data_IF_177303267685
#
_entry.id   IF_177303267685
#
_cell.length_a   1.000
_cell.length_b   1.000
_cell.length_c   1.000
_cell.angle_alpha   90.00
_cell.angle_beta   90.00
_cell.angle_gamma   90.00
#
_symmetry.space_group_name_H-M   'P 1'
#
loop_
_entity.id
_entity.type
_entity.pdbx_description
1 polymer ?
#
# COMPACT_ATOMS: atom_id res chain seq x y z
N UNK A 1 10.40 10.86 -31.14
CA UNK A 1 10.61 10.11 -29.21
C UNK A 1 11.68 8.80 -29.64
N UNK A 2 12.96 9.22 -29.18
CA UNK A 2 13.60 7.69 -28.90
C UNK A 2 13.27 6.72 -28.61
N UNK A 3 13.24 5.89 -29.55
CA UNK A 3 12.39 4.50 -28.58
C UNK A 3 13.61 3.82 -27.74
N UNK A 4 13.06 3.82 -26.81
CA UNK A 4 14.34 3.54 -25.29
C UNK A 4 14.85 1.64 -25.74
N UNK A 5 15.81 1.03 -25.95
CA UNK A 5 16.32 0.38 -26.05
C UNK A 5 15.69 -0.88 -25.23
N UNK A 6 15.29 -1.97 -25.41
CA UNK A 6 15.52 -2.94 -24.31
C UNK A 6 16.34 -3.34 -23.32
N UNK A 7 17.72 -2.43 -23.93
CA UNK A 7 19.20 -2.99 -23.69
C UNK A 7 19.40 -2.05 -21.83
N UNK A 8 18.32 -1.43 -21.41
CA UNK A 8 17.86 -0.39 -20.45
C UNK A 8 17.87 -1.35 -19.49
N UNK A 9 17.02 -2.83 -19.36
CA UNK A 9 16.88 -3.26 -18.50
C UNK A 9 18.31 -4.26 -17.73
N UNK A 10 18.98 -3.53 -16.49
CA UNK A 10 19.68 -4.38 -16.05
C UNK A 10 19.43 -5.73 -15.88
N UNK A 11 20.33 -6.37 -16.15
CA UNK A 11 20.38 -8.24 -15.82
C UNK A 11 20.17 -8.34 -14.56
N UNK A 12 19.62 -9.22 -14.08
CA UNK A 12 19.22 -9.69 -12.39
C UNK A 12 20.30 -9.91 -12.00
N UNK A 13 21.55 -9.97 -12.28
CA UNK A 13 23.07 -10.69 -12.20
C UNK A 13 23.70 -8.70 -11.83
N UNK A 14 23.23 -7.86 -12.16
CA UNK A 14 23.60 -6.40 -12.07
C UNK A 14 22.55 -5.78 -10.86
N UNK A 15 21.82 -6.33 -10.73
CA UNK A 15 21.23 -5.72 -8.91
C UNK A 15 21.91 -5.70 -7.90
N UNK A 16 21.69 -4.96 -7.62
CA UNK A 16 22.54 -4.68 -5.84
C UNK A 16 22.19 -5.51 -5.26
N UNK A 17 23.26 -6.28 -4.36
CA UNK A 17 22.91 -6.85 -3.00
C UNK A 17 22.61 -6.04 -1.98
N UNK A 18 21.28 -6.52 -1.50
CA UNK A 18 20.99 -5.94 0.11
C UNK A 18 22.12 -5.23 0.51
N UNK A 19 23.04 -6.62 0.81
CA UNK A 19 24.87 -5.97 1.67
C UNK A 19 25.08 -4.58 1.32
N UNK A 20 24.94 -3.88 -0.62
CA UNK A 20 24.82 -2.53 -0.88
C UNK A 20 23.94 -1.84 -0.65
N UNK A 21 23.18 -1.96 -0.13
CA UNK A 21 22.54 -0.49 0.91
C UNK A 21 22.00 -0.67 2.11
N UNK A 22 21.62 0.44 2.52
CA UNK A 22 21.63 0.78 4.03
C UNK A 22 20.68 0.09 4.88
N UNK A 23 20.11 -1.29 4.13
CA UNK A 23 19.28 -1.95 5.13
C UNK A 23 20.07 -3.11 5.72
N UNK A 24 19.66 -3.17 7.01
CA UNK A 24 19.62 -3.79 8.29
C UNK A 24 19.09 -5.34 7.63
N UNK A 25 19.89 -6.08 8.43
CA UNK A 25 18.77 -7.28 8.51
C UNK A 25 17.27 -7.59 9.26
N UNK A 26 17.53 -6.41 10.25
CA UNK A 26 16.10 -6.40 10.95
C UNK A 26 15.20 -5.81 10.07
N UNK A 27 15.77 -4.86 9.34
CA UNK A 27 14.33 -4.20 8.33
C UNK A 27 14.32 -4.92 6.92
N UNK A 28 15.01 -6.24 6.44
CA UNK A 28 14.83 -7.31 5.68
C UNK A 28 13.70 -7.98 6.69
N UNK A 29 13.94 -8.26 7.45
CA UNK A 29 12.94 -9.31 8.44
C UNK A 29 11.26 -8.58 8.27
N UNK A 30 11.35 -7.35 8.64
CA UNK A 30 10.23 -6.42 8.44
C UNK A 30 9.65 -6.26 7.43
N UNK A 31 10.37 -5.98 6.28
CA UNK A 31 9.51 -6.68 4.91
C UNK A 31 9.45 -7.71 4.54
N UNK A 32 9.85 -8.65 5.11
CA UNK A 32 9.33 -9.74 4.71
C UNK A 32 7.83 -10.15 5.63
N UNK A 33 7.90 -9.82 6.63
CA UNK A 33 6.72 -10.42 8.03
C UNK A 33 5.86 -9.05 6.86
N UNK A 34 5.32 -7.96 6.70
CA UNK A 34 4.92 -7.05 6.16
C UNK A 34 4.09 -7.75 4.97
N UNK A 35 5.40 -8.40 4.09
CA UNK A 35 5.01 -9.25 3.14
C UNK A 35 3.99 -10.52 3.33
N UNK A 36 4.54 -10.97 3.81
CA UNK A 36 4.02 -12.10 4.25
C UNK A 36 2.38 -11.99 5.28
N UNK A 37 2.69 -11.15 5.52
CA UNK A 37 1.04 -10.69 6.83
C UNK A 37 0.47 -9.83 5.71
N UNK A 38 0.74 -9.40 4.58
CA UNK A 38 -0.59 -8.95 3.71
C UNK A 38 -0.97 -10.32 2.57
N UNK A 39 -0.14 -11.38 2.15
CA UNK A 39 -0.19 -12.22 1.81
C UNK A 39 -1.06 -13.19 2.68
N UNK A 40 -0.99 -13.14 3.98
CA UNK A 40 -2.21 -14.27 4.51
C UNK A 40 -3.52 -13.55 4.94
N UNK A 41 -3.02 -12.04 4.66
CA UNK A 41 -4.59 -11.50 4.84
C UNK A 41 -5.73 -11.88 3.89
N UNK A 42 -4.83 -11.67 2.31
CA UNK A 42 -5.23 -11.69 1.25
C UNK A 42 -5.92 -13.34 0.87
N UNK A 43 -5.27 -14.57 1.26
CA UNK A 43 -5.40 -16.04 1.36
C UNK A 43 -6.78 -15.82 2.24
N UNK A 44 -6.48 -15.13 3.28
CA UNK A 44 -8.05 -15.30 4.32
C UNK A 44 -8.84 -15.13 3.73
N UNK A 45 -8.99 -13.84 3.07
CA UNK A 45 -10.43 -13.18 2.44
C UNK A 45 -10.72 -13.75 1.18
N UNK A 46 -9.98 -14.33 0.38
CA UNK A 46 -10.79 -15.51 -0.55
C UNK A 46 -11.27 -16.52 -0.15
N UNK A 47 -10.67 -17.19 1.06
CA UNK A 47 -11.41 -18.58 1.40
C UNK A 47 -12.73 -18.26 2.00
N UNK A 48 -12.55 -17.25 2.91
CA UNK A 48 -14.29 -16.16 3.44
C UNK A 48 -14.93 -15.87 2.63
N UNK A 49 -14.36 -15.36 0.94
CA UNK A 49 -15.54 -14.82 0.15
C UNK A 49 -16.07 -16.33 -0.58
N UNK A 50 -15.35 -17.29 -0.76
CA UNK A 50 -15.29 -18.63 -1.27
C UNK A 50 -16.34 -19.15 -0.43
N UNK A 51 -16.40 -18.97 0.77
CA UNK A 51 -17.86 -19.61 1.56
C UNK A 51 -18.36 -19.02 1.86
N UNK A 52 -19.05 -17.93 1.33
CA UNK A 52 -19.83 -17.09 1.09
C UNK A 52 -20.08 -16.36 2.55
N UNK A 53 -19.06 -16.01 3.01
CA UNK A 53 -19.14 -14.74 4.44
C UNK A 53 -18.28 -13.60 3.75
N UNK A 54 -17.93 -13.25 3.03
CA UNK A 54 -17.57 -11.96 2.33
C UNK A 54 -18.08 -11.64 0.98
N UNK A 55 -18.51 -10.69 0.85
CA UNK A 55 -19.44 -10.48 -0.41
C UNK A 55 -18.47 -9.84 -1.35
N UNK A 56 -17.16 -9.35 -1.08
CA UNK A 56 -16.42 -8.86 -2.06
C UNK A 56 -14.59 -8.74 -1.13
N UNK A 57 -14.07 -9.31 -2.43
CA UNK A 57 -12.76 -9.08 -2.06
C UNK A 57 -12.23 -8.71 -3.69
N UNK A 58 -10.66 -8.14 -3.04
CA UNK A 58 -9.72 -7.77 -4.67
C UNK A 58 -8.67 -8.39 -4.28
N UNK A 59 -7.90 -9.68 -5.13
CA UNK A 59 -6.83 -10.16 -4.84
C UNK A 59 -5.30 -8.74 -4.77
N UNK A 60 -4.35 -8.87 -3.80
CA UNK A 60 -3.86 -8.32 -3.92
C UNK A 60 -2.08 -9.22 -4.14
N UNK A 61 -2.19 -10.16 -4.38
CA UNK A 61 -1.34 -11.45 -4.40
C UNK A 61 -0.22 -10.63 -5.36
N UNK A 62 0.88 -11.01 -5.45
CA UNK A 62 2.41 -10.98 -6.80
C UNK A 62 2.43 -9.56 -6.31
N UNK A 63 2.18 -8.75 -5.99
CA UNK A 63 3.01 -6.97 -5.89
C UNK A 63 3.12 -6.58 -4.48
N UNK A 64 3.33 -7.49 -3.61
CA UNK A 64 3.51 -7.04 -2.09
C UNK A 64 5.15 -6.82 -2.01
N UNK A 65 6.48 -7.29 -2.95
CA UNK A 65 7.71 -6.53 -2.65
C UNK A 65 7.82 -5.48 -3.25
N UNK A 66 7.36 -5.15 -4.36
CA UNK A 66 7.02 -3.70 -5.06
C UNK A 66 6.65 -2.88 -3.98
N UNK A 67 5.35 -2.94 -3.12
CA UNK A 67 4.51 -2.33 -2.03
C UNK A 67 5.54 -1.82 -1.26
N UNK A 68 5.82 -3.11 -0.82
CA UNK A 68 6.89 -2.97 0.86
C UNK A 68 8.09 -2.31 0.46
N UNK A 69 8.71 -2.32 -0.99
CA UNK A 69 10.04 -2.03 -1.14
C UNK A 69 10.00 -0.21 -1.20
N UNK A 70 9.00 0.16 -1.72
CA UNK A 70 8.12 1.47 -1.99
C UNK A 70 8.13 2.24 -0.65
N UNK A 71 7.38 1.58 0.03
CA UNK A 71 6.87 1.82 1.74
C UNK A 71 8.08 1.86 2.89
N UNK A 72 8.85 1.30 2.12
CA UNK A 72 10.25 1.32 3.07
C UNK A 72 11.30 2.53 2.82
N UNK A 73 11.26 2.98 2.09
CA UNK A 73 11.82 4.31 1.37
C UNK A 73 10.88 5.73 2.14
N UNK A 74 9.80 5.83 2.58
CA UNK A 74 8.81 6.84 3.37
C UNK A 74 9.31 6.60 4.82
N UNK A 75 8.87 8.32 5.02
CA UNK A 75 8.51 8.45 6.48
C UNK A 75 7.17 8.49 6.96
N UNK A 76 6.81 7.12 7.73
CA UNK A 76 5.56 7.25 8.12
C UNK A 76 4.74 8.45 8.98
N UNK A 77 5.62 8.76 9.67
CA UNK A 77 5.17 10.06 10.52
C UNK A 77 4.70 11.14 9.35
N UNK A 78 5.90 11.35 8.67
CA UNK A 78 5.45 12.97 7.67
C UNK A 78 4.89 12.58 6.19
N UNK A 79 5.29 11.73 5.71
CA UNK A 79 4.92 11.02 4.30
C UNK A 79 3.55 10.37 4.07
N UNK A 80 2.76 10.95 2.90
CA UNK A 80 1.19 10.66 2.77
C UNK A 80 1.55 9.60 1.72
N UNK A 81 0.35 8.53 2.07
CA UNK A 81 0.08 7.62 0.99
C UNK A 81 -1.31 8.05 0.11
N UNK A 82 -1.26 7.72 -1.29
CA UNK A 82 -2.62 7.71 -1.96
C UNK A 82 -2.74 6.16 -2.69
N UNK A 83 -3.53 5.25 -1.77
CA UNK A 83 -3.23 3.99 -2.45
C UNK A 83 -3.90 3.20 -3.16
N UNK A 84 -3.81 2.54 -4.27
CA UNK A 84 -4.49 1.99 -4.87
C UNK A 84 -5.18 1.01 -4.62
N UNK A 85 -6.19 0.13 -4.49
CA UNK A 85 -7.44 -0.79 -4.18
C UNK A 85 -6.32 -1.98 -3.78
N UNK A 86 -5.46 -2.33 -4.59
CA UNK A 86 -4.17 -3.26 -4.85
C UNK A 86 -3.25 -3.37 -4.21
N UNK A 87 -3.17 -2.41 -3.32
CA UNK A 87 -1.75 -2.05 -2.25
C UNK A 87 -2.28 -2.23 -0.87
N UNK A 88 -2.41 -3.72 -0.54
CA UNK A 88 -2.51 -4.00 0.72
C UNK A 88 -1.28 -3.75 1.52
N UNK A 89 -0.17 -4.30 0.64
CA UNK A 89 1.03 -4.51 1.54
C UNK A 89 1.57 -2.94 2.13
N UNK A 90 0.95 -2.06 1.24
CA UNK A 90 1.65 -0.59 1.31
C UNK A 90 0.95 -0.13 2.51
N UNK A 91 -0.09 -0.52 2.41
CA UNK A 91 -0.83 0.51 3.84
C UNK A 91 -1.29 -0.81 4.85
N UNK A 92 -0.59 -1.87 4.97
CA UNK A 92 -0.53 -2.62 6.01
C UNK A 92 0.78 -2.05 6.87
N UNK A 93 1.98 -1.37 5.84
CA UNK A 93 3.20 -1.27 6.65
C UNK A 93 3.27 0.32 7.07
N UNK A 94 2.23 1.08 6.45
CA UNK A 94 1.74 2.11 7.47
C UNK A 94 0.49 2.47 8.28
N UNK A 95 0.29 1.39 8.50
CA UNK A 95 -0.21 0.83 10.18
C UNK A 95 -1.79 0.16 9.86
N UNK A 96 -2.24 0.02 8.53
CA UNK A 96 -3.38 -0.72 8.73
C UNK A 96 -3.23 -1.77 9.52
N UNK A 97 -4.31 -2.38 10.53
CA UNK A 97 -4.23 -3.76 10.94
C UNK A 97 -4.56 -4.65 10.40
N UNK A 98 -4.65 -6.06 10.81
CA UNK A 98 -5.23 -6.88 10.43
C UNK A 98 -6.48 -6.70 10.72
N UNK A 99 -7.14 -6.29 11.94
CA UNK A 99 -8.43 -6.05 12.39
C UNK A 99 -8.98 -5.41 11.46
N UNK A 100 -8.52 -4.01 11.12
CA UNK A 100 -9.00 -2.93 10.50
C UNK A 100 -9.49 -3.14 9.01
N UNK A 101 -8.38 -4.10 8.35
CA UNK A 101 -8.82 -4.36 7.03
C UNK A 101 -10.09 -5.20 7.15
N UNK A 102 -9.91 -6.46 8.24
CA UNK A 102 -11.21 -7.53 8.25
C UNK A 102 -12.43 -6.72 8.49
N UNK A 103 -12.92 -5.52 9.57
CA UNK A 103 -13.96 -4.91 9.60
C UNK A 103 -14.59 -4.21 8.18
N UNK A 104 -13.74 -3.32 7.68
CA UNK A 104 -14.02 -2.97 6.10
C UNK A 104 -14.39 -4.37 5.40
N UNK A 105 -14.01 -5.29 4.99
CA UNK A 105 -13.99 -6.78 4.62
C UNK A 105 -15.70 -7.52 4.81
N UNK A 106 -15.79 -6.99 6.52
CA UNK A 106 -17.11 -7.38 6.76
C UNK A 106 -18.31 -6.35 6.82
N UNK A 107 -17.83 -5.16 6.17
CA UNK A 107 -18.62 -4.08 6.44
C UNK A 107 -19.44 -3.92 7.85
N UNK A 108 -18.35 -3.42 8.40
CA UNK A 108 -18.86 -3.70 9.94
C UNK A 108 -18.56 -1.96 10.22
N UNK A 109 -19.41 -1.36 11.46
CA UNK A 109 -19.76 -0.13 11.55
C UNK A 109 -18.53 0.69 12.29
N UNK A 110 -17.77 -0.56 12.86
CA UNK A 110 -16.61 -0.46 13.28
C UNK A 110 -15.22 -0.13 12.92
N UNK A 111 -15.29 0.06 11.09
CA UNK A 111 -14.34 -0.12 10.11
C UNK A 111 -14.04 1.26 10.45
N UNK A 112 -12.45 1.74 10.36
CA UNK A 112 -12.25 3.05 10.44
C UNK A 112 -12.03 4.18 9.20
N UNK A 113 -12.36 2.89 8.10
CA UNK A 113 -11.98 4.12 7.17
C UNK A 113 -13.51 4.54 6.56
N UNK A 114 -14.38 3.44 6.72
CA UNK A 114 -15.87 4.50 6.48
C UNK A 114 -16.99 3.50 7.08
N UNK A 115 -16.93 3.47 8.13
CA UNK A 115 -18.16 2.29 8.81
C UNK A 115 -18.68 1.60 7.94
N UNK A 116 -18.15 0.95 7.38
CA UNK A 116 -18.49 -0.11 6.55
C UNK A 116 -19.60 0.19 5.27
N UNK A 117 -19.46 1.24 4.91
CA UNK A 117 -20.09 2.06 3.74
C UNK A 117 -19.22 1.69 2.45
N UNK A 118 -17.91 1.62 2.80
CA UNK A 118 -17.70 1.62 1.30
C UNK A 118 -17.26 0.60 0.79
N UNK A 119 -17.08 -0.02 -0.51
CA UNK A 119 -16.22 -0.86 -0.99
C UNK A 119 -14.83 -1.53 -0.43
N UNK A 120 -14.42 -2.84 -0.01
CA UNK A 120 -13.08 -3.33 0.82
C UNK A 120 -12.25 -2.91 -0.62
N UNK A 121 -11.53 -2.59 0.03
CA UNK A 121 -9.84 -2.50 -0.58
C UNK A 121 -9.97 -0.76 -1.45
N UNK A 122 -10.83 -0.25 -0.09
CA UNK A 122 -10.72 1.37 -0.64
C UNK A 122 -10.35 2.00 0.59
N UNK A 123 -9.00 1.97 0.90
CA UNK A 123 -8.31 2.37 2.08
C UNK A 123 -8.47 4.13 2.50
N UNK A 124 -8.35 4.30 3.54
CA UNK A 124 -8.06 5.18 4.23
C UNK A 124 -7.91 5.69 5.77
N UNK A 125 -7.39 6.06 6.27
CA UNK A 125 -6.74 6.27 7.71
C UNK A 125 -5.96 7.83 8.27
N UNK A 126 -6.43 8.53 8.44
CA UNK A 126 -6.14 9.58 8.83
C UNK A 126 -5.08 9.23 9.61
N UNK A 127 -4.70 8.66 10.68
CA UNK A 127 -4.11 8.83 11.77
C UNK A 127 -2.82 8.39 11.46
N UNK A 128 -2.52 7.42 10.16
CA UNK A 128 -1.59 6.88 9.57
C UNK A 128 -1.32 7.39 8.30
N UNK A 129 -1.39 8.80 8.00
CA UNK A 129 -1.42 9.15 6.61
C UNK A 129 -1.58 8.71 5.30
N UNK A 130 -2.92 7.63 5.50
CA UNK A 130 -3.65 7.08 4.27
C UNK A 130 -4.60 8.00 3.71
N UNK A 131 -3.98 8.43 2.92
CA UNK A 131 -5.50 9.26 1.99
C UNK A 131 -6.65 8.21 1.73
N UNK A 132 -7.85 9.30 1.77
CA UNK A 132 -8.94 8.14 1.10
C UNK A 132 -8.70 7.58 -0.39
N UNK A 133 -9.06 6.49 -0.57
CA UNK A 133 -8.69 6.09 -2.38
C UNK A 133 -9.94 6.36 -2.95
N UNK A 134 -10.11 6.92 -4.32
CA UNK A 134 -11.47 6.32 -5.10
C UNK A 134 -11.20 4.99 -5.84
N UNK A 135 -12.12 4.16 -6.56
CA UNK A 135 -12.57 3.52 -7.10
C UNK A 135 -11.61 3.40 -8.71
N UNK A 136 -12.19 4.61 -9.12
CA UNK A 136 -11.43 5.26 -10.45
C UNK A 136 -9.99 5.13 -10.61
N UNK A 137 -9.19 4.16 -11.61
CA UNK A 137 -7.93 4.44 -11.74
C UNK A 137 -7.36 5.35 -12.47
N UNK A 138 -6.43 5.80 -11.59
CA UNK A 138 -5.59 7.07 -11.95
C UNK A 138 -5.69 8.39 -10.74
N UNK A 139 -6.87 8.34 -10.83
CA UNK A 139 -7.54 9.70 -9.62
C UNK A 139 -6.17 9.40 -8.14
N UNK A 140 -5.72 8.69 -7.47
CA UNK A 140 -4.72 9.01 -6.78
C UNK A 140 -3.70 9.78 -7.47
N UNK A 141 -3.27 10.02 -8.98
CA UNK A 141 -2.06 10.77 -9.22
C UNK A 141 -2.71 12.13 -9.01
N UNK A 142 -3.83 12.66 -8.81
CA UNK A 142 -4.35 13.95 -9.38
C UNK A 142 -4.26 13.95 -7.51
N UNK A 143 -5.01 13.21 -6.48
CA UNK A 143 -5.04 13.38 -4.99
C UNK A 143 -3.41 13.29 -4.66
N UNK A 144 -2.34 13.26 -5.05
CA UNK A 144 -0.75 13.05 -4.59
C UNK A 144 -0.54 14.60 -5.43
N UNK A 145 -0.92 14.86 -6.31
CA UNK A 145 -0.64 15.88 -6.64
C UNK A 145 -1.03 17.16 -5.71
N UNK A 146 -2.55 16.93 -5.67
CA UNK A 146 -2.41 18.49 -4.80
C UNK A 146 -2.14 18.06 -3.43
N UNK A 147 -2.29 16.97 -2.55
CA UNK A 147 -1.14 16.57 -1.13
C UNK A 147 0.16 17.39 -1.25
N UNK A 148 1.07 17.28 -2.52
CA UNK A 148 2.39 17.88 -2.28
C UNK A 148 2.18 18.97 -3.00
N UNK A 149 1.38 19.61 -3.57
CA UNK A 149 1.02 21.22 -3.62
C UNK A 149 1.08 21.82 -2.36
N UNK A 150 -0.61 21.38 -1.20
CA UNK A 150 -0.65 21.58 -0.05
C UNK A 150 0.83 21.70 0.81
N UNK A 151 1.57 20.82 1.00
CA UNK A 151 2.85 20.08 2.05
C UNK A 151 3.55 21.43 1.38
N UNK A 152 3.93 21.45 0.00
CA UNK A 152 4.82 22.96 -0.45
C UNK A 152 4.26 24.00 0.38
N UNK A 153 3.03 24.66 0.34
CA UNK A 153 2.65 25.55 0.64
C UNK A 153 3.21 25.98 2.27
N UNK A 154 3.20 24.65 3.29
CA UNK A 154 3.24 24.66 3.91
C UNK A 154 4.02 24.58 4.58
N UNK A 155 5.47 24.64 3.70
CA UNK A 155 6.94 24.29 3.91
C UNK A 155 6.83 23.01 4.48
N UNK A 156 6.54 22.16 4.34
CA UNK A 156 6.95 20.81 4.48
C UNK A 156 7.52 20.15 3.90
N UNK A 157 8.62 18.94 3.90
CA UNK A 157 9.61 18.24 3.68
C UNK A 157 9.56 16.92 3.58
N UNK A 158 8.08 16.81 2.80
CA UNK A 158 7.32 15.21 2.77
C UNK A 158 6.89 14.38 1.51
N UNK A 159 7.03 13.42 1.42
CA UNK A 159 6.40 13.24 0.26
C UNK A 159 4.78 12.87 0.17
N UNK A 160 4.37 12.67 -1.28
CA UNK A 160 3.18 12.00 -1.54
C UNK A 160 3.24 11.24 -2.56
N UNK A 161 3.19 9.84 -2.08
CA UNK A 161 3.21 8.57 -2.98
C UNK A 161 1.97 8.29 -3.54
#
# INVERSE_FOLDING_TARGET
MPKASLSTFRKVKDLLSYKETDLTETDLQEMYKTMLLSRRLDERMWLLNRAGKLPFVISCQGQEATQVGAAFALDKEQDIINPYYRDLALVTHFGMTPEETMLSAFARGADVQSGGRQMPGHFSKKASNIMTQGSAVTTQILHGVGASFAMKMDGEKSIAL
#
